data_IF_287689498215
#
_entry.id   IF_287689498215
#
_cell.length_a   1.000
_cell.length_b   1.000
_cell.length_c   1.000
_cell.angle_alpha   90.00
_cell.angle_beta   90.00
_cell.angle_gamma   90.00
#
_symmetry.space_group_name_H-M   'P 1'
#
loop_
_entity.id
_entity.type
_entity.pdbx_description
1 polymer ?
#
# COMPACT_ATOMS: atom_id res chain seq x y z
N UNK A 1 9.76 -0.46 -11.21
CA UNK A 1 9.75 0.36 -11.21
C UNK A 1 9.86 2.17 -11.93
N UNK A 2 11.39 1.60 -12.46
CA UNK A 2 11.83 3.07 -13.18
C UNK A 2 11.60 3.45 -13.92
N UNK A 3 10.78 2.59 -14.90
CA UNK A 3 9.83 3.05 -16.39
C UNK A 3 8.30 3.43 -15.37
N UNK A 4 7.68 3.27 -15.00
CA UNK A 4 6.73 3.50 -13.91
C UNK A 4 6.99 5.23 -13.67
N UNK A 5 7.89 4.78 -12.70
CA UNK A 5 8.30 6.65 -12.51
C UNK A 5 8.73 7.75 -13.26
N UNK A 6 9.28 7.19 -14.13
CA UNK A 6 9.38 7.85 -15.85
C UNK A 6 8.22 8.39 -16.62
N UNK A 7 7.08 7.38 -16.63
CA UNK A 7 6.07 7.22 -17.39
C UNK A 7 5.18 8.65 -16.64
N UNK A 8 5.04 8.53 -15.27
CA UNK A 8 4.60 10.05 -14.24
C UNK A 8 5.26 11.20 -14.10
N UNK A 9 6.49 11.30 -14.85
CA UNK A 9 7.63 12.51 -14.86
C UNK A 9 7.90 12.87 -16.38
N UNK A 10 7.96 12.36 -17.21
CA UNK A 10 7.74 12.64 -18.66
C UNK A 10 6.92 12.42 -19.79
N UNK A 11 5.85 12.97 -19.81
CA UNK A 11 4.63 12.93 -21.17
C UNK A 11 5.23 12.55 -22.23
N UNK A 12 6.73 13.53 -22.72
CA UNK A 12 7.35 12.96 -23.99
C UNK A 12 7.75 11.81 -24.22
N UNK A 13 8.24 11.31 -23.19
CA UNK A 13 8.52 9.07 -23.41
C UNK A 13 7.44 8.14 -23.20
N UNK A 14 6.11 8.79 -22.70
CA UNK A 14 4.99 8.43 -22.38
C UNK A 14 5.04 6.84 -23.16
N UNK A 15 5.13 6.82 -24.18
CA UNK A 15 4.58 5.70 -25.44
C UNK A 15 5.85 4.24 -25.00
N UNK A 16 6.91 5.08 -24.70
CA UNK A 16 8.51 4.49 -24.72
C UNK A 16 8.21 3.85 -23.00
N UNK A 17 7.94 4.36 -22.18
CA UNK A 17 8.28 3.80 -21.08
C UNK A 17 6.55 3.34 -20.90
N UNK A 18 5.58 3.10 -21.27
CA UNK A 18 4.24 1.69 -21.58
C UNK A 18 4.95 0.52 -21.96
N UNK A 19 5.27 1.33 -23.08
CA UNK A 19 6.56 -0.27 -23.74
C UNK A 19 7.18 -1.14 -22.94
N UNK A 20 7.80 -0.19 -22.35
CA UNK A 20 9.11 -0.95 -21.23
C UNK A 20 7.84 -1.51 -20.04
N UNK A 21 6.95 -1.10 -19.22
CA UNK A 21 6.31 -1.68 -18.44
C UNK A 21 5.63 -3.05 -18.94
N UNK A 22 4.84 -2.94 -20.23
CA UNK A 22 4.08 -3.80 -20.98
C UNK A 22 4.97 -4.91 -21.45
N UNK A 23 5.97 -4.82 -21.80
CA UNK A 23 7.11 -6.08 -22.19
C UNK A 23 7.75 -6.50 -20.41
N UNK A 24 7.60 -6.17 -19.40
CA UNK A 24 8.22 -6.81 -18.56
C UNK A 24 7.88 -8.45 -18.05
N UNK A 25 8.49 -9.53 -17.53
CA UNK A 25 7.90 -10.40 -16.93
C UNK A 25 6.75 -10.65 -16.47
N UNK A 26 5.85 -11.37 -16.88
CA UNK A 26 4.86 -11.44 -15.63
C UNK A 26 4.29 -12.88 -15.03
N UNK A 27 5.15 -13.29 -14.35
CA UNK A 27 5.01 -14.09 -14.03
C UNK A 27 4.36 -14.35 -12.21
N UNK A 28 3.72 -15.10 -12.39
CA UNK A 28 2.88 -14.79 -10.84
C UNK A 28 1.43 -14.31 -10.87
N UNK A 29 1.80 -13.54 -12.01
CA UNK A 29 0.51 -12.33 -12.13
C UNK A 29 -0.87 -13.32 -12.84
N UNK A 30 -2.03 -12.94 -12.23
CA UNK A 30 -3.25 -13.30 -12.64
C UNK A 30 -3.45 -13.31 -14.05
N UNK A 31 -3.92 -14.00 -15.32
CA UNK A 31 -4.15 -14.27 -15.98
C UNK A 31 -4.93 -12.57 -16.64
N UNK A 32 -6.27 -12.49 -16.02
CA UNK A 32 -6.77 -11.08 -16.01
C UNK A 32 -5.99 -10.02 -15.91
N UNK A 33 -4.88 -9.94 -14.85
CA UNK A 33 -4.31 -8.77 -14.64
C UNK A 33 -3.45 -8.44 -15.72
N UNK A 34 -2.94 -9.77 -16.59
CA UNK A 34 -2.16 -10.23 -17.22
C UNK A 34 -2.40 -9.52 -18.75
N UNK A 35 -4.03 -9.48 -18.80
CA UNK A 35 -4.52 -8.89 -19.93
C UNK A 35 -4.79 -7.61 -19.91
N UNK A 36 -5.08 -7.16 -19.05
CA UNK A 36 -4.99 -6.14 -18.80
C UNK A 36 -3.56 -5.13 -19.14
N UNK A 37 -3.03 -5.22 -18.72
CA UNK A 37 -1.59 -5.05 -18.52
C UNK A 37 -1.31 -4.91 -20.37
N UNK A 38 -1.35 -5.44 -21.20
CA UNK A 38 -0.96 -6.09 -22.43
C UNK A 38 -2.34 -5.14 -23.47
N UNK A 39 -2.84 -4.56 -23.11
CA UNK A 39 -4.28 -3.98 -23.84
C UNK A 39 -4.23 -2.22 -23.38
N UNK A 40 -4.67 -1.70 -24.32
CA UNK A 40 -4.51 0.00 -24.85
C UNK A 40 -5.32 0.55 -23.38
N UNK A 41 -5.99 -0.30 -22.81
CA UNK A 41 -6.43 0.51 -21.50
C UNK A 41 -5.54 1.10 -21.11
N UNK A 42 -4.43 0.16 -20.56
CA UNK A 42 -2.88 0.08 -19.51
C UNK A 42 -2.40 1.50 -19.92
N UNK A 43 -2.42 2.22 -21.47
CA UNK A 43 -1.93 2.94 -21.62
C UNK A 43 -2.60 4.27 -21.60
N UNK A 44 -4.16 4.19 -21.66
CA UNK A 44 -5.05 5.14 -21.37
C UNK A 44 -5.22 5.63 -19.69
N UNK A 45 -4.71 4.85 -18.88
CA UNK A 45 -4.57 4.92 -17.54
C UNK A 45 -3.09 6.26 -17.43
N UNK A 46 -2.35 6.52 -18.09
CA UNK A 46 -1.30 7.31 -18.20
C UNK A 46 -1.79 8.68 -19.16
N UNK A 47 -2.30 8.68 -20.46
CA UNK A 47 -3.01 9.58 -20.93
C UNK A 47 -4.21 9.91 -20.06
N UNK A 48 -4.85 9.74 -19.33
CA UNK A 48 -6.04 10.42 -18.30
C UNK A 48 -5.01 11.14 -17.31
N UNK A 49 -3.92 10.65 -16.54
CA UNK A 49 -3.35 10.84 -15.95
C UNK A 49 -2.61 12.69 -16.38
N UNK A 50 -2.32 12.55 -17.43
CA UNK A 50 -1.79 13.19 -18.38
C UNK A 50 -2.70 14.72 -18.85
N UNK A 51 -3.81 14.13 -19.11
CA UNK A 51 -5.66 15.14 -18.98
C UNK A 51 -5.44 15.97 -17.72
N UNK A 52 -5.34 15.54 -16.41
CA UNK A 52 -5.22 16.17 -15.32
C UNK A 52 -4.81 17.83 -15.43
N UNK A 53 -5.23 18.41 -14.16
CA UNK A 53 -4.54 19.55 -14.04
C UNK A 53 -3.49 19.46 -13.14
N UNK A 54 -2.49 20.46 -13.01
CA UNK A 54 -1.30 20.63 -12.53
C UNK A 54 -1.64 19.96 -11.41
N UNK A 55 -1.76 20.66 -10.46
CA UNK A 55 -2.40 20.38 -8.59
C UNK A 55 -2.51 18.78 -8.74
N UNK A 56 -3.30 18.36 -9.62
CA UNK A 56 -3.93 16.98 -9.29
C UNK A 56 -3.03 15.96 -9.42
N UNK A 57 -2.20 16.26 -10.86
CA UNK A 57 -0.61 15.29 -11.69
C UNK A 57 0.46 15.52 -10.23
N UNK A 58 0.55 16.61 -9.44
CA UNK A 58 1.51 16.56 -8.38
C UNK A 58 1.24 16.02 -7.33
N UNK A 59 -0.11 15.96 -7.42
CA UNK A 59 -0.43 15.51 -5.83
C UNK A 59 -0.53 13.89 -6.17
N UNK A 60 -0.95 13.22 -7.20
CA UNK A 60 -1.14 11.69 -7.62
C UNK A 60 0.50 11.33 -7.81
N UNK A 61 0.90 12.03 -8.66
CA UNK A 61 2.38 11.64 -9.00
C UNK A 61 3.54 11.43 -7.40
N UNK A 62 3.56 12.57 -6.63
CA UNK A 62 3.75 12.27 -5.32
C UNK A 62 3.52 10.81 -4.68
N UNK A 63 1.84 10.58 -4.47
CA UNK A 63 1.53 9.70 -3.32
C UNK A 63 1.78 7.96 -4.16
N UNK A 64 1.91 8.07 -5.56
CA UNK A 64 2.41 7.09 -6.28
C UNK A 64 3.77 7.31 -6.03
N UNK A 65 4.81 7.27 -6.11
CA UNK A 65 6.36 7.81 -6.16
C UNK A 65 6.73 7.59 -4.73
N UNK A 66 5.55 7.62 -3.83
CA UNK A 66 5.82 7.37 -2.45
C UNK A 66 5.61 5.49 -2.18
N UNK A 67 4.25 5.40 -2.29
CA UNK A 67 3.92 3.95 -2.52
C UNK A 67 5.25 3.18 -2.67
N UNK A 68 5.34 3.35 -4.12
CA UNK A 68 6.29 2.68 -4.97
C UNK A 68 7.69 2.41 -3.65
N UNK A 69 8.04 3.46 -3.11
CA UNK A 69 9.21 3.31 -2.46
C UNK A 69 9.08 2.18 -1.16
N UNK A 70 7.76 1.94 -0.86
CA UNK A 70 7.08 1.54 -0.16
C UNK A 70 7.52 -0.38 -0.31
N UNK A 71 6.85 -0.25 -1.59
CA UNK A 71 6.83 -1.25 -2.60
C UNK A 71 8.22 -2.05 -2.60
N UNK A 72 9.14 -1.22 -3.08
CA UNK A 72 10.72 -1.54 -3.23
C UNK A 72 11.27 -1.85 -2.11
N UNK A 73 10.89 -1.27 -0.86
CA UNK A 73 11.44 -1.34 0.65
C UNK A 73 10.74 -2.85 0.75
N UNK A 74 9.78 -3.05 1.20
CA UNK A 74 8.85 -4.68 1.63
C UNK A 74 8.98 -5.20 0.37
N UNK A 75 9.26 -5.09 -0.46
CA UNK A 75 9.41 -6.49 -1.59
C UNK A 75 10.74 -7.18 -1.36
N UNK A 76 10.90 -8.57 -1.93
CA UNK A 76 12.06 -9.40 -1.86
C UNK A 76 12.11 -10.04 -0.74
N UNK A 77 13.08 -9.71 -0.53
CA UNK A 77 13.96 -9.81 1.35
C UNK A 77 14.03 -9.16 2.05
N UNK A 78 13.11 -7.46 2.06
CA UNK A 78 12.84 -6.76 2.68
C UNK A 78 13.10 -6.54 4.28
N UNK A 79 12.45 -5.96 5.15
CA UNK A 79 12.18 -5.97 6.64
C UNK A 79 12.11 -6.60 7.51
N UNK A 80 12.33 -8.57 6.72
CA UNK A 80 11.32 -9.60 7.00
C UNK A 80 12.36 -10.64 8.41
N UNK A 81 11.45 -11.64 9.23
CA UNK A 81 12.35 -12.19 9.85
C UNK A 81 12.21 -13.77 9.31
N UNK A 82 12.59 -15.06 9.05
CA UNK A 82 12.52 -15.84 8.78
C UNK A 82 11.87 -16.71 9.48
N UNK A 83 10.95 -17.58 9.22
CA UNK A 83 9.81 -18.39 10.77
C UNK A 83 10.61 -20.11 10.37
N UNK A 84 10.12 -20.54 10.89
CA UNK A 84 10.71 -22.23 11.01
C UNK A 84 10.40 -22.53 9.91
N UNK A 85 9.36 -22.28 8.76
CA UNK A 85 8.92 -23.41 7.96
C UNK A 85 9.29 -22.29 6.42
N UNK A 86 10.20 -20.98 6.54
CA UNK A 86 11.21 -20.29 5.31
C UNK A 86 9.71 -19.14 5.05
N UNK A 87 8.99 -19.00 5.83
CA UNK A 87 7.56 -18.07 5.85
C UNK A 87 9.01 -16.44 6.43
N UNK A 88 7.47 -15.82 5.87
CA UNK A 88 8.57 -14.09 6.17
C UNK A 88 7.85 -13.26 6.91
N UNK A 89 8.04 -13.13 7.82
CA UNK A 89 7.02 -12.17 8.91
C UNK A 89 7.77 -10.58 9.17
N UNK A 90 6.84 -9.70 9.08
CA UNK A 90 7.59 -8.13 9.41
C UNK A 90 8.64 -8.63 10.94
N UNK A 91 9.64 -7.34 10.95
CA UNK A 91 10.21 -7.90 11.94
C UNK A 91 10.19 -6.39 13.50
N UNK A 92 8.67 -5.88 13.00
CA UNK A 92 8.52 -5.09 14.11
C UNK A 92 7.20 -3.97 13.93
N UNK A 93 6.90 -3.73 15.07
CA UNK A 93 5.51 -3.25 14.71
C UNK A 93 5.53 -1.75 14.03
N UNK A 94 6.74 -1.08 14.48
CA UNK A 94 7.51 -0.33 13.59
C UNK A 94 7.21 -0.48 11.99
N UNK A 95 8.36 -1.48 11.76
CA UNK A 95 7.91 -1.58 10.28
C UNK A 95 6.47 -1.72 9.57
N UNK A 96 5.64 -2.79 10.31
CA UNK A 96 4.45 -2.93 10.47
C UNK A 96 3.40 -1.89 9.93
N UNK A 97 3.96 -0.88 10.81
CA UNK A 97 2.87 0.51 10.68
C UNK A 97 3.46 1.45 9.26
N UNK A 98 4.67 1.14 8.92
CA UNK A 98 5.48 2.03 8.01
C UNK A 98 5.05 1.17 6.94
N UNK A 99 4.38 -0.09 6.94
CA UNK A 99 3.66 -0.64 5.55
C UNK A 99 3.18 -0.43 5.65
N UNK A 100 2.15 -0.29 6.19
CA UNK A 100 0.69 0.21 6.19
C UNK A 100 0.54 1.37 5.54
N UNK A 101 1.16 2.03 6.02
CA UNK A 101 1.60 3.45 5.72
C UNK A 101 1.57 3.93 3.92
N UNK A 102 2.57 3.08 3.49
CA UNK A 102 2.83 3.21 2.19
C UNK A 102 1.52 2.54 1.46
N UNK A 103 1.23 1.46 1.75
CA UNK A 103 0.03 0.43 1.13
C UNK A 103 -0.95 1.60 1.04
N UNK A 104 -1.23 1.88 2.14
CA UNK A 104 -2.77 2.89 2.20
C UNK A 104 -3.16 3.91 2.79
N UNK A 105 -1.91 4.28 3.98
CA UNK A 105 -2.24 5.42 4.71
C UNK A 105 -1.59 6.93 3.35
N UNK A 106 -1.14 6.20 2.41
CA UNK A 106 -0.86 7.50 1.18
C UNK A 106 -1.84 7.16 0.80
N UNK A 107 -2.54 6.47 0.24
CA UNK A 107 -4.04 6.00 -0.34
C UNK A 107 -5.21 7.27 -0.13
N UNK A 108 -4.97 7.19 1.84
CA UNK A 108 -6.17 8.06 2.56
C UNK A 108 -5.66 9.78 2.06
N UNK A 109 -4.18 9.80 2.07
CA UNK A 109 -3.62 11.07 2.15
C UNK A 109 -4.16 11.84 0.64
N UNK A 110 -3.55 11.23 -0.34
CA UNK A 110 -4.13 10.92 -1.78
C UNK A 110 -5.61 11.72 -1.78
N UNK A 111 -6.91 10.76 -1.50
CA UNK A 111 -8.01 10.79 -1.56
C UNK A 111 -8.04 12.46 -0.91
N UNK A 112 -7.68 12.99 0.34
CA UNK A 112 -7.54 14.06 1.05
C UNK A 112 -6.94 15.05 0.38
N UNK A 113 -5.81 15.59 -0.15
CA UNK A 113 -4.94 16.11 -0.68
C UNK A 113 -5.95 16.33 -2.29
N UNK A 114 -6.52 15.32 -2.46
CA UNK A 114 -7.22 15.83 -3.91
C UNK A 114 -8.70 16.33 -3.79
N UNK A 115 -9.43 15.86 -2.41
CA UNK A 115 -10.77 16.59 -2.08
C UNK A 115 -10.55 18.29 -1.78
N UNK A 116 -9.19 18.39 -1.45
CA UNK A 116 -9.26 19.93 -1.29
C UNK A 116 -8.76 20.61 -2.61
N UNK A 117 -8.05 19.92 -3.55
CA UNK A 117 -8.33 20.98 -4.51
C UNK A 117 -9.73 20.88 -5.38
N UNK A 118 -10.97 19.59 -4.88
CA UNK A 118 -12.10 19.43 -6.40
C UNK A 118 -13.02 20.55 -5.08
N UNK A 119 -12.66 20.70 -4.13
CA UNK A 119 -13.76 21.47 -3.07
C UNK A 119 -13.26 23.06 -3.01
N UNK A 120 -12.39 23.08 -3.53
CA UNK A 120 -11.28 24.60 -3.25
C UNK A 120 -11.01 25.20 -1.95
N UNK A 121 -10.82 23.76 -1.47
CA UNK A 121 -10.89 24.13 0.20
C UNK A 121 -10.01 23.97 1.00
N UNK A 122 -9.45 24.59 1.94
CA UNK A 122 -7.90 23.89 2.65
C UNK A 122 -8.83 23.04 3.89
N UNK A 123 -9.09 21.51 3.99
CA UNK A 123 -9.60 20.71 5.04
C UNK A 123 -8.61 21.19 6.46
N UNK A 124 -9.90 20.89 7.89
CA UNK A 124 -9.28 21.45 8.73
C UNK A 124 -8.21 20.82 9.32
N UNK A 125 -7.21 20.96 10.03
CA UNK A 125 -6.03 20.37 10.86
C UNK A 125 -6.30 19.41 11.48
N UNK A 126 -6.12 18.32 10.83
CA UNK A 126 -6.40 17.27 11.68
C UNK A 126 -6.73 16.27 10.69
N UNK A 127 -7.49 16.16 9.48
CA UNK A 127 -7.81 15.68 8.11
C UNK A 127 -6.77 14.83 7.79
N UNK A 128 -5.94 15.04 7.52
CA UNK A 128 -4.95 14.23 6.81
C UNK A 128 -4.57 12.99 8.14
N UNK A 129 -4.27 13.34 9.22
CA UNK A 129 -4.46 12.34 10.24
C UNK A 129 -5.42 11.42 10.70
N UNK A 130 -6.14 12.15 10.43
CA UNK A 130 -8.21 11.11 10.06
C UNK A 130 -7.99 10.30 8.74
N UNK A 131 -7.22 10.23 7.65
CA UNK A 131 -6.84 9.92 6.61
C UNK A 131 -6.51 9.21 6.56
N UNK A 132 -5.18 9.15 6.98
CA UNK A 132 -3.88 8.38 7.44
C UNK A 132 -4.45 7.35 8.06
N UNK A 133 -4.92 7.40 9.33
CA UNK A 133 -5.60 6.33 9.87
C UNK A 133 -6.54 5.52 9.59
N UNK A 134 -7.80 6.09 8.59
CA UNK A 134 -8.64 5.30 8.02
C UNK A 134 -7.56 4.67 6.45
N UNK A 135 -7.30 5.01 5.85
CA UNK A 135 -5.92 3.84 5.22
C UNK A 135 -5.05 3.10 5.52
N UNK A 136 -4.94 2.96 6.99
CA UNK A 136 -3.85 2.31 7.77
C UNK A 136 -4.96 1.17 8.82
N UNK A 137 -6.38 1.90 8.71
CA UNK A 137 -7.44 0.54 9.73
C UNK A 137 -8.32 -0.43 8.31
N UNK A 138 -8.20 0.41 7.10
CA UNK A 138 -8.40 -1.34 6.17
C UNK A 138 -7.37 -1.68 5.68
N UNK A 139 -5.92 -1.69 5.84
CA UNK A 139 -4.76 -2.33 5.86
C UNK A 139 -4.76 -3.22 6.93
N UNK A 140 -4.66 -2.49 7.50
CA UNK A 140 -4.48 -3.78 8.97
C UNK A 140 -5.69 -5.01 9.02
N UNK A 141 -6.72 -4.46 8.47
CA UNK A 141 -8.19 -5.31 8.60
C UNK A 141 -7.87 -6.40 7.66
N UNK A 142 -7.18 -5.96 6.60
CA UNK A 142 -6.87 -6.76 5.08
C UNK A 142 -5.99 -8.13 5.66
N UNK A 143 -4.73 -7.32 6.61
CA UNK A 143 -3.63 -8.01 6.65
C UNK A 143 -4.03 -8.88 7.65
N UNK A 144 -4.97 -9.08 8.66
CA UNK A 144 -5.77 -9.97 9.46
C UNK A 144 -6.25 -10.40 8.91
N UNK A 145 -7.29 -10.26 8.13
CA UNK A 145 -8.22 -11.17 7.21
C UNK A 145 -7.57 -12.15 6.73
N UNK A 146 -6.70 -11.82 5.87
CA UNK A 146 -5.92 -12.80 4.50
C UNK A 146 -4.50 -13.31 5.64
N UNK A 147 -4.06 -13.13 6.61
CA UNK A 147 -2.86 -13.62 7.34
C UNK A 147 -2.42 -15.27 7.15
N UNK A 148 -3.43 -16.00 6.93
CA UNK A 148 -3.58 -17.43 6.68
C UNK A 148 -3.48 -18.12 5.35
N UNK A 149 -3.95 -16.89 4.60
CA UNK A 149 -3.59 -17.24 3.12
C UNK A 149 -2.33 -16.93 2.72
N UNK A 150 -1.97 -15.81 3.14
CA UNK A 150 -0.54 -14.88 2.87
C UNK A 150 0.60 -15.88 3.56
N UNK A 151 0.22 -16.50 4.81
CA UNK A 151 1.02 -17.22 4.96
C UNK A 151 1.59 -18.55 4.51
N UNK A 152 0.02 -19.14 3.67
CA UNK A 152 0.55 -20.35 2.65
C UNK A 152 1.46 -19.79 1.41
N UNK A 153 1.48 -18.91 1.21
CA UNK A 153 2.08 -17.87 0.51
C UNK A 153 3.86 -17.84 0.55
N UNK A 154 4.03 -18.20 1.55
CA UNK A 154 5.82 -17.85 2.38
C UNK A 154 5.76 -16.71 2.91
N UNK A 155 4.51 -15.76 3.07
CA UNK A 155 4.95 -14.57 3.57
C UNK A 155 3.46 -14.07 4.92
N UNK A 156 3.86 -12.96 5.80
CA UNK A 156 2.82 -13.06 6.90
C UNK A 156 3.52 -11.41 6.71
N UNK A 157 2.77 -10.67 6.92
CA UNK A 157 2.55 -8.90 6.53
C UNK A 157 2.14 -9.02 8.21
N UNK A 158 1.81 -9.61 9.02
CA UNK A 158 2.05 -9.19 10.51
C UNK A 158 3.19 -9.22 11.11
N UNK A 159 3.23 -8.32 12.38
CA UNK A 159 4.65 -8.20 12.83
C UNK A 159 4.75 -9.47 14.00
N UNK A 160 6.03 -9.85 13.97
CA UNK A 160 6.33 -10.54 14.74
C UNK A 160 6.11 -10.54 16.56
N UNK A 161 6.00 -9.34 16.91
CA UNK A 161 5.49 -9.08 17.92
C UNK A 161 4.32 -9.26 18.45
N UNK A 162 2.96 -9.39 17.44
CA UNK A 162 1.89 -10.56 17.67
C UNK A 162 1.57 -12.26 17.54
N UNK A 163 3.17 -12.24 17.62
CA UNK A 163 3.14 -13.65 17.90
C UNK A 163 3.88 -14.31 19.17
N UNK A 164 3.29 -14.89 19.78
CA UNK A 164 3.81 -15.32 20.94
C UNK A 164 4.89 -16.47 20.94
N UNK A 165 6.14 -16.00 20.80
CA UNK A 165 7.76 -16.59 20.77
C UNK A 165 8.27 -16.92 22.08
N UNK A 166 8.33 -17.78 22.25
CA UNK A 166 9.59 -18.15 22.76
C UNK A 166 10.88 -18.43 22.72
N UNK A 167 11.55 -17.37 22.07
CA UNK A 167 12.54 -17.65 21.46
C UNK A 167 13.52 -18.13 19.99
N UNK A 168 12.81 -18.98 19.94
CA UNK A 168 13.06 -20.03 18.78
C UNK A 168 12.43 -20.19 17.54
N UNK A 169 11.19 -20.22 17.82
CA UNK A 169 10.38 -21.07 17.30
C UNK A 169 9.08 -19.75 17.02
N UNK A 170 8.72 -19.24 15.62
CA UNK A 170 7.41 -18.64 15.81
C UNK A 170 6.58 -19.05 15.36
N UNK A 171 5.25 -19.20 15.88
CA UNK A 171 4.14 -20.44 15.79
C UNK A 171 3.05 -19.47 14.67
N UNK A 172 3.48 -19.85 13.66
CA UNK A 172 2.27 -18.91 12.85
C UNK A 172 0.69 -18.71 13.42
N UNK A 173 0.01 -20.36 14.03
CA UNK A 173 -1.03 -20.62 14.45
C UNK A 173 -1.47 -19.57 15.59
N UNK A 174 -0.09 -19.03 16.40
CA UNK A 174 -0.25 -18.73 17.77
C UNK A 174 -0.33 -16.72 17.58
N UNK A 175 -0.97 -16.47 17.06
CA UNK A 175 -1.19 -15.00 17.02
C UNK A 175 -2.31 -14.56 18.13
N UNK A 176 -1.33 -13.52 18.36
CA UNK A 176 -2.40 -12.84 19.95
C UNK A 176 -3.24 -11.75 19.14
N UNK A 177 -4.46 -12.56 19.51
CA UNK A 177 -5.58 -11.51 18.54
C UNK A 177 -5.81 -9.92 19.51
N UNK A 178 -5.33 -10.63 21.03
CA UNK A 178 -5.69 -8.86 21.96
C UNK A 178 -4.86 -8.01 21.33
N UNK A 179 -3.44 -8.60 21.35
CA UNK A 179 -2.99 -7.65 20.71
C UNK A 179 -3.09 -6.95 19.81
N UNK A 180 -3.22 -7.46 18.41
CA UNK A 180 -3.95 -7.47 16.94
C UNK A 180 -5.20 -6.39 16.93
N UNK A 181 -5.85 -6.83 17.65
CA UNK A 181 -7.12 -6.16 17.53
C UNK A 181 -7.05 -4.68 18.41
N UNK A 182 -6.34 -4.84 19.57
CA UNK A 182 -6.06 -3.29 20.27
C UNK A 182 -5.32 -2.57 19.18
N UNK A 183 -4.21 -3.18 18.16
CA UNK A 183 -3.89 -2.07 17.41
C UNK A 183 -4.76 -1.75 16.35
N UNK A 184 -5.69 -2.05 15.76
CA UNK A 184 -6.72 -1.75 15.00
C UNK A 184 -7.75 -1.05 15.32
N UNK A 185 -8.14 -1.39 16.85
CA UNK A 185 -8.90 -0.37 17.20
C UNK A 185 -8.41 1.22 17.58
N UNK A 186 -7.19 1.29 17.36
CA UNK A 186 -6.72 2.77 17.62
C UNK A 186 -6.87 3.58 16.10
N UNK A 187 -6.63 2.79 15.20
CA UNK A 187 -6.80 3.03 13.99
C UNK A 187 -8.38 3.34 12.80
N UNK A 188 -9.30 2.48 13.80
CA UNK A 188 -10.76 2.37 13.34
C UNK A 188 -11.37 3.74 14.33
N UNK A 189 -11.09 4.27 15.13
CA UNK A 189 -11.16 5.51 16.05
C UNK A 189 -10.86 6.73 15.30
N UNK A 190 -9.76 6.66 14.66
CA UNK A 190 -9.64 7.38 13.73
C UNK A 190 -10.28 7.62 12.40
N UNK A 191 -10.41 6.57 11.88
CA UNK A 191 -11.09 6.21 10.47
C UNK A 191 -12.74 6.43 10.67
N UNK A 192 -13.26 6.38 11.92
CA UNK A 192 -14.78 6.67 12.10
C UNK A 192 -14.78 8.04 12.19
N UNK A 193 -14.04 8.59 12.88
CA UNK A 193 -13.78 10.23 12.67
C UNK A 193 -13.70 10.96 11.37
N UNK A 194 -12.97 10.23 10.55
CA UNK A 194 -12.54 10.47 9.12
C UNK A 194 -13.85 10.37 8.44
N UNK A 195 -14.67 8.96 8.48
CA UNK A 195 -15.81 8.48 7.89
C UNK A 195 -17.04 9.81 8.37
N UNK A 196 -16.93 10.52 9.65
CA UNK A 196 -17.97 11.54 10.75
C UNK A 196 -17.84 12.67 9.76
N UNK A 197 -17.06 12.93 9.07
CA UNK A 197 -16.84 14.64 8.40
C UNK A 197 -17.16 14.48 6.81
N UNK A 198 -16.90 13.06 6.30
CA UNK A 198 -17.56 13.62 4.90
C UNK A 198 -19.09 13.42 4.96
#
# INVERSE_FOLDING_TARGET
>A
FKAFSDALRFPDDLEVNIEKLTSLPMEGIKEEEVTFFKSSSFGRVFESFWSLGTKEREIIKKYCLEMREGMIKFGGDGPFIIGINGEKFIKSMGLYNEYCYYVAGTVGLLVTELAEVFYEEELEKGWKDLSLGFGRCLQKTNIIKDHLDDLKKGHCFLPIDFFQSKLRSIDPLRLDWDMALKDIRKEFELARNYLGLL
#
